data_IF_427980592850
#
_entry.id   IF_427980592850
#
_cell.length_a   1.000
_cell.length_b   1.000
_cell.length_c   1.000
_cell.angle_alpha   90.00
_cell.angle_beta   90.00
_cell.angle_gamma   90.00
#
_symmetry.space_group_name_H-M   'P 1'
#
loop_
_entity.id
_entity.type
_entity.pdbx_description
1 polymer ?
#
# COMPACT_ATOMS: atom_id res chain seq x y z
N UNK A 1 -9.18 -7.84 -1.08
CA UNK A 1 -7.62 -7.96 -1.82
C UNK A 1 -8.02 -8.25 -3.24
N UNK A 2 -8.24 -7.39 -4.23
CA UNK A 2 -8.37 -7.70 -5.92
C UNK A 2 -6.94 -7.96 -6.41
N UNK A 3 -7.03 -8.27 -7.34
CA UNK A 3 -5.54 -7.88 -8.53
C UNK A 3 -4.92 -7.12 -8.43
N UNK A 4 -5.50 -5.82 -8.52
CA UNK A 4 -5.00 -4.23 -8.41
C UNK A 4 -4.05 -3.83 -7.43
N UNK A 5 -4.97 -4.38 -5.90
CA UNK A 5 -4.01 -4.42 -4.41
C UNK A 5 -3.02 -5.07 -4.27
N UNK A 6 -2.93 -6.21 -4.98
CA UNK A 6 -1.57 -7.21 -4.87
C UNK A 6 -0.56 -7.06 -5.78
N UNK A 7 -0.91 -6.17 -6.81
CA UNK A 7 0.06 -5.51 -7.58
C UNK A 7 1.19 -4.23 -6.79
N UNK A 8 0.02 -3.54 -6.89
CA UNK A 8 0.60 -2.08 -5.53
C UNK A 8 1.36 -2.78 -4.75
N UNK A 9 1.33 -3.63 -3.67
CA UNK A 9 1.58 -4.32 -2.56
C UNK A 9 3.12 -4.70 -3.16
N UNK A 10 3.08 -5.52 -4.17
CA UNK A 10 4.32 -6.05 -4.62
C UNK A 10 5.08 -4.95 -5.41
N UNK A 11 4.95 -4.43 -6.21
CA UNK A 11 5.62 -2.77 -6.55
C UNK A 11 6.52 -1.97 -5.59
N UNK A 12 5.02 -1.74 -4.72
CA UNK A 12 5.62 -1.11 -3.27
C UNK A 12 7.17 -1.60 -2.53
N UNK A 13 6.89 -2.75 -2.77
CA UNK A 13 8.08 -3.78 -2.08
C UNK A 13 9.60 -3.74 -2.75
N UNK A 14 9.32 -3.95 -4.48
CA UNK A 14 10.08 -3.90 -5.78
C UNK A 14 11.10 -2.40 -5.68
N UNK A 15 10.47 -1.23 -5.25
CA UNK A 15 10.41 -0.13 -5.69
C UNK A 15 11.12 0.72 -3.96
N UNK A 16 11.38 -0.23 -2.90
CA UNK A 16 11.14 0.41 -1.64
C UNK A 16 10.31 1.94 -1.12
N UNK A 17 8.96 1.55 -2.22
CA UNK A 17 8.13 2.92 -1.86
C UNK A 17 6.68 2.98 -0.86
N UNK A 18 7.06 3.44 0.01
CA UNK A 18 5.64 3.30 1.06
C UNK A 18 4.56 4.09 0.92
N UNK A 19 4.59 4.81 -0.03
CA UNK A 19 3.56 5.58 -0.33
C UNK A 19 2.65 5.41 -1.38
N UNK A 20 1.36 5.16 -1.40
CA UNK A 20 -0.01 5.00 -1.94
C UNK A 20 -0.91 5.87 -1.79
N UNK A 21 -0.79 5.99 -3.20
CA UNK A 21 -2.66 6.84 -3.86
C UNK A 21 -3.35 6.01 -4.22
N UNK A 22 -4.58 6.30 -3.28
CA UNK A 22 -5.85 5.61 -2.78
C UNK A 22 -6.90 6.03 -2.63
N UNK A 23 -8.03 6.32 -2.91
CA UNK A 23 -9.45 6.44 -2.37
C UNK A 23 -9.98 5.05 -1.65
N UNK A 24 -9.18 3.89 -1.72
CA UNK A 24 -9.85 3.36 -0.99
C UNK A 24 -8.85 3.16 0.78
N UNK A 25 -9.07 4.04 1.47
CA UNK A 25 -7.96 4.51 2.82
C UNK A 25 -8.68 2.71 3.35
N UNK A 26 -9.30 2.42 3.74
CA UNK A 26 -10.00 1.71 4.69
C UNK A 26 -9.16 0.30 3.98
N UNK A 27 -9.34 -0.33 2.81
CA UNK A 27 -9.00 -1.25 2.57
C UNK A 27 -7.45 -1.23 2.24
N UNK A 28 -7.02 -0.43 2.57
CA UNK A 28 -5.20 -0.40 2.12
C UNK A 28 -5.00 -0.23 3.44
N UNK A 29 -4.91 0.18 4.54
CA UNK A 29 -4.99 0.38 5.59
C UNK A 29 -4.86 -1.12 6.09
N UNK A 30 -5.63 -2.02 5.85
CA UNK A 30 -5.15 -3.60 5.95
C UNK A 30 -3.70 -4.04 5.67
N UNK A 31 -3.48 -3.90 4.53
CA UNK A 31 -2.13 -4.11 3.94
C UNK A 31 -0.71 -3.96 4.92
N UNK A 32 0.34 -4.52 4.45
CA UNK A 32 1.68 -4.05 5.13
C UNK A 32 2.97 -4.21 3.90
N UNK A 33 3.85 -3.61 4.00
CA UNK A 33 5.06 -3.93 3.22
C UNK A 33 6.45 -4.57 3.85
N UNK A 34 7.49 -4.99 3.31
CA UNK A 34 8.45 -4.81 4.22
C UNK A 34 8.71 -4.98 5.65
N UNK A 35 8.65 -5.98 6.23
CA UNK A 35 9.16 -6.22 7.64
C UNK A 35 7.59 -5.89 8.30
N UNK A 36 6.65 -6.40 7.43
CA UNK A 36 4.87 -5.66 8.03
C UNK A 36 5.37 -4.06 8.37
N UNK A 37 5.92 -2.87 7.84
CA UNK A 37 5.73 -1.55 8.00
C UNK A 37 4.28 -1.28 7.14
N UNK A 38 3.91 0.00 7.82
CA UNK A 38 2.79 0.22 7.47
C UNK A 38 2.80 1.08 6.33
N UNK A 39 2.11 1.29 4.76
CA UNK A 39 1.91 2.02 3.86
C UNK A 39 1.43 3.54 4.89
N UNK A 40 2.30 4.60 3.67
CA UNK A 40 1.77 5.87 4.08
C UNK A 40 0.71 6.52 2.95
N UNK A 41 -0.18 6.96 3.31
CA UNK A 41 -1.61 6.81 2.59
C UNK A 41 -1.34 8.74 2.14
N UNK A 42 -1.57 8.73 1.08
CA UNK A 42 -0.90 10.28 0.56
C UNK A 42 -2.11 11.45 0.80
N UNK A 43 -3.41 10.97 0.50
CA UNK A 43 -4.46 11.83 0.97
C UNK A 43 -5.35 11.58 2.26
N UNK A 44 -4.63 11.13 3.35
CA UNK A 44 -5.28 10.86 4.47
C UNK A 44 -4.00 11.07 5.31
N UNK A 45 -2.51 11.49 5.09
CA UNK A 45 -2.06 12.12 6.05
C UNK A 45 -2.08 14.13 6.05
#
# INVERSE_FOLDING_TARGET
MDFADATLVVLAERLNCSDILTLDERGFRTFRYSRNRRFRLVLQD
#
